data_IF_324616819659
#
_entry.id   IF_324616819659
#
_cell.length_a   1.000
_cell.length_b   1.000
_cell.length_c   1.000
_cell.angle_alpha   90.00
_cell.angle_beta   90.00
_cell.angle_gamma   90.00
#
_symmetry.space_group_name_H-M   'P 1'
#
loop_
_entity.id
_entity.type
_entity.pdbx_description
1 polymer ?
#
# COMPACT_ATOMS: atom_id res chain seq x y z
N UNK A 1 17.32 1.85 -32.40
CA UNK A 1 17.71 1.64 -31.09
C UNK A 1 16.90 2.54 -30.05
N UNK A 2 15.59 2.86 -30.19
CA UNK A 2 15.21 4.07 -29.51
C UNK A 2 13.74 2.99 -28.90
N UNK A 3 13.39 2.80 -29.66
CA UNK A 3 11.69 1.41 -29.46
C UNK A 3 12.24 0.64 -28.18
N UNK A 4 13.06 -0.44 -27.56
CA UNK A 4 13.36 -0.72 -26.99
C UNK A 4 13.60 0.17 -25.09
N UNK A 5 13.32 1.30 -25.19
CA UNK A 5 13.58 2.14 -24.29
C UNK A 5 11.79 2.35 -23.84
N UNK A 6 11.28 2.74 -24.79
CA UNK A 6 9.74 2.87 -24.16
C UNK A 6 8.99 1.41 -23.91
N UNK A 7 9.68 0.52 -24.33
CA UNK A 7 8.65 -1.14 -23.62
C UNK A 7 9.04 -0.83 -22.11
N UNK A 8 10.06 -0.93 -21.85
CA UNK A 8 10.32 -0.70 -20.14
C UNK A 8 9.69 0.17 -19.20
N UNK A 9 9.13 1.56 -19.90
CA UNK A 9 8.01 2.30 -19.46
C UNK A 9 6.62 1.72 -18.60
N UNK A 10 6.32 1.12 -20.09
CA UNK A 10 5.42 0.55 -20.05
C UNK A 10 4.70 -0.70 -19.05
N UNK A 11 5.65 -1.77 -18.86
CA UNK A 11 5.47 -3.23 -18.02
C UNK A 11 5.66 -2.22 -17.08
N UNK A 12 6.16 -1.40 -16.44
CA UNK A 12 5.91 -1.19 -14.93
C UNK A 12 4.57 -0.47 -14.26
N UNK A 13 3.77 -0.02 -15.30
CA UNK A 13 2.02 0.33 -15.02
C UNK A 13 1.25 -0.84 -14.93
N UNK A 14 1.16 -1.96 -15.69
CA UNK A 14 0.57 -3.16 -15.78
C UNK A 14 -0.88 -3.64 -14.66
N UNK A 15 0.37 -3.48 -13.05
CA UNK A 15 0.11 -3.93 -12.58
C UNK A 15 -0.05 -3.20 -11.28
N UNK A 16 -0.15 -1.27 -10.91
CA UNK A 16 0.28 -0.62 -10.01
C UNK A 16 -1.04 -0.64 -9.64
N UNK A 17 -1.19 -0.62 -8.17
CA UNK A 17 -2.51 -1.22 -7.24
C UNK A 17 -3.31 0.27 -6.92
N UNK A 18 -2.27 1.34 -6.34
CA UNK A 18 -2.52 2.87 -6.03
C UNK A 18 -1.01 3.65 -6.46
N UNK A 19 -1.43 5.00 -6.32
CA UNK A 19 -0.36 6.06 -6.80
C UNK A 19 -1.39 7.24 -5.62
N UNK A 20 -0.08 7.46 -4.63
CA UNK A 20 -0.74 8.52 -4.24
C UNK A 20 0.85 9.59 -4.15
N UNK A 21 0.78 11.06 -3.72
CA UNK A 21 1.83 12.40 -3.94
C UNK A 21 2.14 12.18 -2.03
N UNK A 22 3.39 12.40 -2.11
CA UNK A 22 4.25 12.72 -0.73
C UNK A 22 3.53 13.98 -0.84
N UNK A 23 3.80 14.97 -1.70
CA UNK A 23 3.43 16.54 -1.50
C UNK A 23 1.83 16.46 -1.39
N UNK A 24 0.80 16.17 -0.97
CA UNK A 24 -0.60 15.86 -1.07
C UNK A 24 -1.04 15.02 0.26
N UNK A 25 0.05 14.08 0.78
CA UNK A 25 0.10 13.17 2.16
C UNK A 25 0.46 14.04 3.34
N UNK A 26 -0.72 14.12 4.27
CA UNK A 26 -0.44 15.01 5.78
C UNK A 26 -0.19 14.03 7.06
N UNK A 27 -0.16 12.76 6.74
CA UNK A 27 0.07 12.08 8.09
C UNK A 27 -0.43 10.47 7.60
N UNK A 28 -0.07 9.47 8.11
CA UNK A 28 -0.25 7.89 8.02
C UNK A 28 -0.76 7.57 9.19
N UNK A 29 -1.33 6.60 9.56
CA UNK A 29 -1.64 5.96 10.68
C UNK A 29 -1.33 4.06 9.92
N UNK A 30 -0.24 3.70 10.94
CA UNK A 30 -0.14 2.01 10.94
C UNK A 30 -0.76 1.71 12.09
N UNK A 31 -1.98 0.76 11.08
CA UNK A 31 -2.61 -0.31 12.60
C UNK A 31 -2.71 -1.34 12.45
N UNK A 32 -2.06 -2.27 13.58
CA UNK A 32 -2.13 -3.90 13.77
C UNK A 32 -2.59 -4.24 14.73
N UNK A 33 -3.80 -5.31 14.23
CA UNK A 33 -4.76 -5.86 14.67
C UNK A 33 -4.36 -7.09 15.50
N UNK A 34 -3.21 -7.75 15.15
CA UNK A 34 -2.93 -8.90 15.90
C UNK A 34 -1.54 -8.22 17.02
N UNK A 35 -1.40 -7.38 17.08
CA UNK A 35 -0.19 -6.90 17.69
C UNK A 35 -0.72 -5.90 18.83
N UNK A 36 -1.69 -5.23 18.01
CA UNK A 36 -2.82 -4.23 19.21
C UNK A 36 -1.47 -3.09 19.21
N UNK A 37 -1.35 -2.45 17.85
CA UNK A 37 -0.90 -1.49 18.16
C UNK A 37 -1.44 0.07 17.01
N UNK A 38 -1.04 0.84 17.01
CA UNK A 38 -1.53 2.03 16.22
C UNK A 38 -0.77 2.81 16.62
N UNK A 39 0.02 3.65 15.27
CA UNK A 39 1.25 5.00 15.20
C UNK A 39 0.51 5.48 13.59
N UNK A 40 0.91 6.62 14.90
CA UNK A 40 0.97 7.93 14.00
C UNK A 40 2.24 8.31 13.30
N UNK A 41 2.44 8.41 11.95
CA UNK A 41 3.54 9.16 11.55
C UNK A 41 3.66 10.27 10.56
N UNK A 42 3.62 11.37 11.58
CA UNK A 42 3.59 12.74 10.62
C UNK A 42 5.39 13.10 9.83
N UNK A 43 5.91 12.61 10.22
CA UNK A 43 7.77 13.03 9.84
C UNK A 43 7.80 12.69 8.26
N UNK A 44 8.57 13.77 7.68
CA UNK A 44 8.05 13.95 5.94
C UNK A 44 9.23 13.05 5.60
N UNK A 45 10.51 12.53 6.06
CA UNK A 45 11.55 11.50 5.90
C UNK A 45 11.08 9.72 5.93
N UNK A 46 10.05 9.66 6.92
CA UNK A 46 9.17 8.47 7.20
C UNK A 46 7.97 8.27 6.19
N UNK A 47 7.35 9.71 6.58
CA UNK A 47 6.01 9.30 5.08
C UNK A 47 6.65 9.33 3.96
N UNK A 48 7.61 9.65 3.49
CA UNK A 48 8.30 9.90 1.46
C UNK A 48 8.81 8.35 1.57
N UNK A 49 8.99 7.30 3.00
CA UNK A 49 9.95 6.19 2.77
C UNK A 49 8.36 4.76 2.50
N UNK A 50 7.19 5.00 3.50
CA UNK A 50 5.88 4.67 3.72
C UNK A 50 5.37 4.89 1.90
N UNK A 51 5.19 5.82 1.50
CA UNK A 51 4.51 6.26 0.25
C UNK A 51 5.16 5.55 -0.97
N UNK A 52 6.90 5.65 -0.59
CA UNK A 52 7.59 5.36 -2.02
C UNK A 52 7.35 3.87 -2.36
N UNK A 53 7.21 2.87 -0.88
CA UNK A 53 6.87 1.58 -0.88
C UNK A 53 5.31 1.39 -1.10
N UNK A 54 4.77 1.87 -0.31
CA UNK A 54 3.68 1.78 -1.23
C UNK A 54 2.60 2.00 -2.41
N UNK A 55 3.54 2.88 -2.93
CA UNK A 55 3.18 3.38 -4.24
C UNK A 55 4.23 2.00 -5.63
N UNK A 56 5.16 1.88 -4.46
CA UNK A 56 5.97 0.09 -5.73
C UNK A 56 4.86 -1.03 -5.70
N UNK A 57 3.93 -0.97 -4.96
CA UNK A 57 3.13 -2.48 -4.33
C UNK A 57 2.37 -2.93 -6.02
N UNK A 58 2.55 -3.60 -6.44
CA UNK A 58 2.24 -4.93 -7.30
C UNK A 58 1.15 -5.99 -7.32
N UNK A 59 0.05 -5.90 -7.47
CA UNK A 59 -1.06 -6.92 -7.67
C UNK A 59 -2.27 -6.77 -8.46
N UNK A 60 -2.85 -7.96 -8.96
CA UNK A 60 -4.00 -8.30 -9.73
C UNK A 60 -5.29 -8.51 -9.39
N UNK A 61 -6.26 -7.52 -9.35
CA UNK A 61 -7.44 -7.17 -9.10
C UNK A 61 -8.21 -8.43 -9.28
N UNK A 62 -8.80 -8.99 -7.99
CA UNK A 62 -9.75 -10.23 -7.68
C UNK A 62 -10.97 -9.58 -7.29
N UNK A 63 -11.82 -11.02 -7.20
CA UNK A 63 -13.00 -10.77 -7.11
C UNK A 63 -13.57 -11.77 -5.67
N UNK A 64 -12.73 -11.42 -4.44
CA UNK A 64 -12.94 -11.96 -3.30
C UNK A 64 -14.65 -11.68 -2.52
N UNK A 65 -15.02 -12.55 -3.04
CA UNK A 65 -16.41 -13.34 -2.39
C UNK A 65 -15.91 -14.08 -1.11
N UNK A 66 -16.63 -13.67 0.08
CA UNK A 66 -16.63 -14.61 1.37
C UNK A 66 -15.45 -15.82 1.21
N UNK A 67 -14.00 -14.80 1.21
CA UNK A 67 -12.96 -15.70 2.33
C UNK A 67 -13.27 -14.98 3.59
N UNK A 68 -12.85 -15.97 4.20
CA UNK A 68 -12.79 -15.60 5.62
C UNK A 68 -11.64 -14.94 6.26
N UNK A 69 -11.81 -13.87 7.09
CA UNK A 69 -10.93 -12.93 6.84
C UNK A 69 -10.48 -13.11 8.30
N UNK A 70 -8.79 -13.31 8.25
CA UNK A 70 -8.73 -13.00 9.48
C UNK A 70 -8.26 -11.54 9.72
N UNK A 71 -7.38 -11.40 11.03
CA UNK A 71 -7.38 -9.83 11.52
C UNK A 71 -6.14 -9.53 10.33
N UNK A 72 -6.53 -8.12 10.17
CA UNK A 72 -6.52 -7.13 9.24
C UNK A 72 -5.14 -6.04 10.00
N UNK A 73 -4.06 -6.04 8.87
CA UNK A 73 -2.94 -4.66 8.99
C UNK A 73 -3.42 -3.70 8.02
N UNK A 74 -3.90 -2.25 8.82
CA UNK A 74 -4.22 -1.28 8.18
C UNK A 74 -3.33 -0.08 7.84
N UNK A 75 -2.74 0.94 6.65
CA UNK A 75 -2.32 1.49 6.69
C UNK A 75 -3.45 2.64 6.28
N UNK A 76 -3.62 3.89 7.54
CA UNK A 76 -4.65 4.68 6.68
C UNK A 76 -3.49 6.24 6.50
N UNK A 77 -3.95 6.68 4.91
CA UNK A 77 -3.08 7.47 4.44
C UNK A 77 -4.31 8.49 4.56
N UNK A 78 -3.81 9.76 5.00
CA UNK A 78 -4.22 11.29 5.44
C UNK A 78 -3.53 11.96 3.97
N UNK A 79 -4.81 12.94 3.25
CA UNK A 79 -4.30 14.22 2.16
C UNK A 79 -4.68 14.90 3.24
N UNK A 80 -3.74 16.31 2.96
CA UNK A 80 -3.89 17.46 2.93
C UNK A 80 -5.50 18.20 3.46
N UNK A 81 -6.25 17.98 2.91
CA UNK A 81 -7.60 17.97 2.99
C UNK A 81 -8.18 17.08 4.09
N UNK A 82 -7.72 16.09 4.91
CA UNK A 82 -7.95 15.04 5.55
C UNK A 82 -8.90 13.73 5.18
N UNK A 83 -9.34 13.59 3.89
CA UNK A 83 -10.19 12.90 3.25
C UNK A 83 -8.82 11.54 3.57
N UNK A 84 -9.12 10.29 3.83
CA UNK A 84 -8.54 9.38 4.37
C UNK A 84 -8.99 8.04 3.29
N UNK A 85 -7.99 7.52 2.58
CA UNK A 85 -7.34 6.57 1.76
C UNK A 85 -7.08 5.16 2.81
N UNK A 86 -7.89 3.96 3.02
CA UNK A 86 -7.76 2.86 3.49
C UNK A 86 -7.32 1.67 2.96
N UNK A 87 -5.57 1.26 3.26
CA UNK A 87 -4.64 0.33 2.72
C UNK A 87 -5.23 -1.04 3.73
N UNK A 88 -5.81 -2.12 3.76
CA UNK A 88 -5.87 -3.20 4.38
C UNK A 88 -5.44 -4.67 3.89
N UNK A 89 -4.62 -5.28 4.69
CA UNK A 89 -4.08 -6.02 4.08
C UNK A 89 -4.72 -7.56 4.99
N UNK A 90 -4.73 -8.20 4.53
CA UNK A 90 -5.17 -9.56 4.53
C UNK A 90 -4.02 -10.87 4.44
N UNK A 91 -3.13 -11.12 4.77
CA UNK A 91 -2.04 -12.23 4.33
C UNK A 91 -1.64 -11.88 2.90
N UNK A 92 -1.44 -12.52 1.65
CA UNK A 92 -1.31 -11.93 -0.21
C UNK A 92 -2.47 -10.93 -0.61
N UNK A 93 -3.28 -10.74 0.37
CA UNK A 93 -4.39 -9.39 -0.68
C UNK A 93 -4.35 -7.98 0.45
N UNK A 94 -4.45 -7.38 -0.91
CA UNK A 94 -4.96 -5.95 0.16
C UNK A 94 -6.31 -5.59 -0.50
N UNK A 95 -6.80 -4.76 0.70
CA UNK A 95 -8.34 -4.13 -0.11
C UNK A 95 -7.78 -2.89 0.32
N UNK A 96 -8.25 -1.97 -1.09
CA UNK A 96 -7.89 -0.46 -1.18
C UNK A 96 -9.56 0.33 -1.39
N UNK A 97 -10.41 0.47 -0.94
CA UNK A 97 -11.72 1.42 -1.08
C UNK A 97 -12.35 -0.26 -0.91
N UNK A 98 -12.85 -0.47 -2.33
CA UNK A 98 -14.12 -1.61 -2.34
C UNK A 98 -13.27 -2.96 -3.24
N UNK A 99 -12.20 -2.58 -3.47
CA UNK A 99 -11.39 -3.49 -4.51
C UNK A 99 -10.41 -4.25 -3.88
N UNK A 100 -10.31 -5.51 -4.45
CA UNK A 100 -9.63 -6.38 -3.72
C UNK A 100 -8.03 -6.86 -4.74
N UNK A 101 -7.23 -6.96 -4.16
CA UNK A 101 -6.20 -6.95 -4.83
C UNK A 101 -5.00 -8.16 -4.65
N UNK A 102 -4.35 -9.17 -5.13
CA UNK A 102 -3.56 -10.35 -4.89
C UNK A 102 -2.09 -10.15 -5.37
N UNK A 103 -1.63 -9.75 -4.03
CA UNK A 103 -0.39 -8.86 -4.79
C UNK A 103 0.57 -10.20 -4.90
N UNK A 104 1.74 -9.56 -5.44
CA UNK A 104 2.81 -10.60 -5.81
C UNK A 104 3.74 -10.76 -4.98
N UNK A 105 4.61 -11.76 -4.41
CA UNK A 105 5.53 -12.04 -3.31
C UNK A 105 6.40 -10.91 -2.98
N UNK A 106 7.08 -10.32 -4.15
CA UNK A 106 7.96 -8.68 -3.64
C UNK A 106 6.99 -7.61 -2.88
N UNK A 107 5.68 -7.49 -3.55
CA UNK A 107 4.88 -6.57 -2.90
C UNK A 107 4.17 -7.08 -1.45
N UNK A 108 3.94 -8.20 -1.36
CA UNK A 108 2.73 -9.08 0.28
C UNK A 108 4.45 -8.60 0.99
N UNK A 109 5.95 -9.03 0.69
CA UNK A 109 6.96 -8.71 1.93
C UNK A 109 7.46 -7.20 1.77
N UNK A 110 7.10 -6.27 1.10
CA UNK A 110 7.32 -5.06 0.96
C UNK A 110 6.56 -3.88 1.83
N UNK A 111 5.14 -4.21 1.87
CA UNK A 111 4.20 -4.05 2.62
C UNK A 111 4.21 -4.92 4.49
N UNK A 112 5.04 -5.84 4.42
CA UNK A 112 5.36 -6.13 5.65
C UNK A 112 6.54 -5.70 6.18
N UNK A 113 7.52 -5.07 5.26
CA UNK A 113 8.39 -4.07 5.93
C UNK A 113 7.92 -3.08 6.13
N UNK A 114 7.04 -2.28 5.67
CA UNK A 114 6.65 -1.04 6.52
C UNK A 114 5.85 -0.69 7.64
N UNK A 115 5.40 -2.16 8.33
CA UNK A 115 4.99 -2.27 9.57
C UNK A 115 6.63 -2.61 10.71
N UNK A 116 7.74 -3.47 10.00
CA UNK A 116 8.81 -4.07 10.74
C UNK A 116 9.84 -2.81 10.43
N UNK A 117 9.32 -1.23 9.65
CA UNK A 117 10.47 -0.11 9.95
C UNK A 117 10.15 0.99 10.46
N UNK A 118 8.35 0.63 10.79
CA UNK A 118 8.30 1.92 11.17
C UNK A 118 7.14 2.21 12.03
N UNK A 119 6.50 1.16 12.45
CA UNK A 119 5.97 0.84 13.75
C UNK A 119 6.70 0.17 14.55
#
# INVERSE_FOLDING_TARGET
MLLLFLSYKVIGSRNKIVNFDIKDTSYVELISFEKNTMKTIKDNVKLRGIITKINGLKGEEVNMENEGLSAMDFINIYDKSFKKTVVGRNNNYLKINDKWYKLDSRSSKNFENIFNQYN
#
